data_IF_534437924942
#
_entry.id   IF_534437924942
#
_cell.length_a   1.000
_cell.length_b   1.000
_cell.length_c   1.000
_cell.angle_alpha   90.00
_cell.angle_beta   90.00
_cell.angle_gamma   90.00
#
_symmetry.space_group_name_H-M   'P 1'
#
loop_
_entity.id
_entity.type
_entity.pdbx_description
1 polymer ?
#
# COMPACT_ATOMS: atom_id res chain seq x y z
N UNK A 1 4.27 -14.26 -7.55
CA UNK A 1 2.95 -14.47 -6.39
C UNK A 1 1.74 -15.08 -6.83
N UNK A 2 0.51 -15.60 -6.63
CA UNK A 2 -0.72 -15.68 -7.01
C UNK A 2 -1.41 -14.57 -7.02
N UNK A 3 -2.04 -13.98 -8.20
CA UNK A 3 -2.74 -12.57 -8.79
C UNK A 3 -3.69 -12.63 -7.91
N UNK A 4 -4.69 -13.82 -7.16
CA UNK A 4 -5.67 -13.17 -5.74
C UNK A 4 -4.95 -12.48 -4.68
N UNK A 5 -3.89 -12.95 -4.17
CA UNK A 5 -3.21 -12.81 -3.40
C UNK A 5 -2.70 -11.73 -3.30
N UNK A 6 -2.00 -11.05 -4.38
CA UNK A 6 -1.48 -9.76 -4.77
C UNK A 6 -2.48 -8.32 -4.55
N UNK A 7 -3.89 -8.66 -5.31
CA UNK A 7 -5.07 -7.99 -5.16
C UNK A 7 -5.63 -7.98 -3.32
N UNK A 8 -5.46 -8.96 -2.82
CA UNK A 8 -5.47 -8.59 -0.82
C UNK A 8 -4.82 -8.34 -0.88
N UNK A 9 -3.38 -8.05 -0.93
CA UNK A 9 -2.86 -7.23 -0.20
C UNK A 9 -2.50 -5.97 -0.51
N UNK A 10 -2.85 -5.35 -2.49
CA UNK A 10 -3.06 -4.65 -2.22
C UNK A 10 -4.23 -3.72 -1.70
N UNK A 11 -5.51 -4.48 -1.79
CA UNK A 11 -6.72 -3.54 -0.63
C UNK A 11 -6.28 -3.23 0.51
N UNK A 12 -5.70 -4.77 1.09
CA UNK A 12 -5.52 -4.16 2.72
C UNK A 12 -4.31 -3.08 3.24
N UNK A 13 -3.67 -2.93 2.30
CA UNK A 13 -2.04 -2.03 2.08
C UNK A 13 -2.99 -0.61 1.69
N UNK A 14 -4.22 -0.64 1.14
CA UNK A 14 -4.76 0.90 0.45
C UNK A 14 -5.25 0.96 2.00
N UNK A 15 -6.06 0.01 2.17
CA UNK A 15 -7.03 0.69 3.66
C UNK A 15 -6.15 0.93 4.59
N UNK A 16 -5.14 0.49 4.87
CA UNK A 16 -4.20 0.89 6.30
C UNK A 16 -3.38 1.69 6.04
N UNK A 17 -3.21 2.22 4.39
CA UNK A 17 -2.67 4.14 4.25
C UNK A 17 -3.75 5.08 4.27
N UNK A 18 -4.82 4.74 3.97
CA UNK A 18 -5.93 5.79 4.55
C UNK A 18 -6.13 5.58 5.93
N UNK A 19 -6.30 4.59 6.78
CA UNK A 19 -6.40 4.35 8.38
C UNK A 19 -5.44 5.44 9.00
N UNK A 20 -4.09 5.32 8.28
CA UNK A 20 -2.82 5.82 8.78
C UNK A 20 -2.49 7.62 8.57
N UNK A 21 -3.51 8.14 7.60
CA UNK A 21 -3.50 9.18 7.52
C UNK A 21 -4.90 9.34 7.81
N UNK A 22 -5.65 9.04 8.26
CA UNK A 22 -7.06 9.48 9.22
C UNK A 22 -6.09 9.57 10.43
N UNK A 23 -5.59 8.65 11.55
CA UNK A 23 -5.25 8.82 13.06
C UNK A 23 -4.08 9.87 12.35
N UNK A 24 -3.21 10.54 11.98
CA UNK A 24 -2.28 11.55 11.29
C UNK A 24 -3.32 12.84 11.59
N UNK A 25 -4.48 12.73 10.90
CA UNK A 25 -5.16 14.13 10.88
C UNK A 25 -4.51 15.32 10.05
N UNK A 26 -5.03 16.30 9.64
CA UNK A 26 -5.09 17.24 8.70
C UNK A 26 -4.50 18.61 9.23
N UNK A 27 -4.24 18.48 10.93
CA UNK A 27 -3.87 19.48 11.31
C UNK A 27 -1.79 18.84 11.05
N UNK A 28 -1.34 17.49 11.07
CA UNK A 28 0.03 17.38 11.00
C UNK A 28 0.13 16.91 10.02
N UNK A 29 -0.71 16.92 8.78
CA UNK A 29 -0.68 16.47 7.34
C UNK A 29 -1.18 17.65 6.59
N UNK A 30 -0.48 18.73 5.65
CA UNK A 30 -0.45 19.62 5.09
C UNK A 30 -1.66 18.98 4.02
N UNK A 31 -1.03 18.15 3.38
CA UNK A 31 -1.84 17.53 2.54
C UNK A 31 -2.14 15.58 2.41
N UNK A 32 -3.55 15.55 1.96
CA UNK A 32 -3.90 13.58 2.19
C UNK A 32 -3.68 13.88 0.88
N UNK A 33 -3.23 12.84 0.60
CA UNK A 33 -3.58 11.82 -0.93
C UNK A 33 -4.69 11.53 -1.56
N UNK A 34 -4.87 11.40 -2.21
CA UNK A 34 -6.15 11.25 -3.13
C UNK A 34 -6.29 9.48 -3.26
N UNK A 35 -7.07 9.31 -3.05
CA UNK A 35 -7.47 7.64 -3.04
C UNK A 35 -7.04 6.55 -4.57
N UNK A 36 -6.71 7.38 -5.44
CA UNK A 36 -6.13 7.59 -6.44
C UNK A 36 -4.43 7.31 -6.61
N UNK A 37 -3.79 7.82 -5.53
CA UNK A 37 -2.41 7.89 -5.18
C UNK A 37 -2.11 7.09 -4.01
N UNK A 38 -3.16 6.51 -3.16
CA UNK A 38 -3.28 5.66 -2.09
C UNK A 38 -3.57 4.72 -2.52
N UNK A 39 -4.01 4.35 -4.07
CA UNK A 39 -4.36 2.81 -4.53
C UNK A 39 -2.66 2.64 -5.26
N UNK A 40 -1.89 3.48 -5.86
CA UNK A 40 -0.84 3.51 -6.83
C UNK A 40 0.22 3.14 -5.80
N UNK A 41 0.14 3.57 -4.39
CA UNK A 41 1.46 3.35 -3.35
C UNK A 41 1.14 2.01 -2.66
N UNK A 42 0.10 1.90 -2.52
CA UNK A 42 0.05 0.14 -2.34
C UNK A 42 0.38 -0.65 -3.07
N UNK A 43 0.06 -0.81 -4.59
CA UNK A 43 0.76 -1.17 -5.42
C UNK A 43 2.64 -1.10 -5.53
N UNK A 44 2.69 -0.26 -5.68
CA UNK A 44 4.55 -0.03 -5.09
C UNK A 44 4.81 -0.82 -4.07
N UNK A 45 4.02 -1.02 -3.17
CA UNK A 45 4.41 -1.43 -1.81
C UNK A 45 4.26 -3.32 -1.85
N UNK A 46 3.09 -3.62 -2.16
CA UNK A 46 3.15 -4.95 -2.95
C UNK A 46 4.38 -5.56 -4.09
N UNK A 47 4.57 -4.51 -4.90
CA UNK A 47 5.55 -5.22 -6.05
C UNK A 47 6.84 -5.14 -4.89
N UNK A 48 7.01 -4.02 -4.30
CA UNK A 48 8.72 -4.00 -3.32
C UNK A 48 8.79 -5.54 -2.38
N UNK A 49 7.58 -6.33 -1.71
CA UNK A 49 7.86 -7.18 -1.21
C UNK A 49 7.35 -8.90 -2.09
N UNK A 50 6.78 -8.24 -2.87
CA UNK A 50 7.02 -9.73 -4.49
C UNK A 50 8.15 -9.63 -4.45
N UNK A 51 9.11 -8.63 -4.56
CA UNK A 51 10.67 -9.13 -5.45
C UNK A 51 11.13 -8.92 -4.01
N UNK A 52 11.16 -8.90 -2.90
CA UNK A 52 11.93 -9.09 -1.95
C UNK A 52 11.88 -11.07 -1.01
N UNK A 53 10.31 -11.03 -1.05
CA UNK A 53 10.23 -12.70 -1.66
C UNK A 53 10.99 -13.45 -2.81
N UNK A 54 10.66 -13.00 -3.62
CA UNK A 54 11.91 -13.55 -5.10
C UNK A 54 12.61 -13.88 -4.48
N UNK A 55 13.75 -12.57 -4.55
CA UNK A 55 15.23 -12.65 -3.73
C UNK A 55 15.60 -13.27 -2.68
N UNK A 56 14.44 -14.16 -1.53
CA UNK A 56 15.14 -15.14 -0.69
C UNK A 56 14.75 -16.29 -1.15
N UNK A 57 14.19 -16.34 -2.05
CA UNK A 57 14.31 -17.63 -3.02
C UNK A 57 15.14 -18.47 -3.65
N UNK A 58 15.85 -16.94 -4.10
CA UNK A 58 17.42 -17.27 -4.77
C UNK A 58 18.52 -17.51 -3.73
#
# INVERSE_FOLDING_TARGET
>A
MDAKIVNELEVKIEQTIADAFAQVGPNRLPLVPTRRTMHLMAKAAVTVYETAVENQRE
#
